data_IF_418814497319
#
_entry.id   IF_418814497319
#
_cell.length_a   1.000
_cell.length_b   1.000
_cell.length_c   1.000
_cell.angle_alpha   90.00
_cell.angle_beta   90.00
_cell.angle_gamma   90.00
#
_symmetry.space_group_name_H-M   'P 1'
#
loop_
_entity.id
_entity.type
_entity.pdbx_description
1 polymer ?
#
# COMPACT_ATOMS: atom_id res chain seq x y z
N UNK A 1 -4.18 31.56 -21.29
CA UNK A 1 -3.26 30.51 -21.67
C UNK A 1 -3.60 29.47 -21.93
N UNK A 2 -3.37 28.85 -23.37
CA UNK A 2 -4.30 27.74 -22.85
C UNK A 2 -3.43 26.39 -23.05
N UNK A 3 -3.80 25.67 -22.27
CA UNK A 3 -2.83 24.10 -22.06
C UNK A 3 -3.37 23.28 -22.73
N UNK A 4 -2.11 23.27 -23.74
CA UNK A 4 -2.05 22.01 -24.92
C UNK A 4 -1.54 20.23 -24.16
N UNK A 5 -2.61 19.71 -23.77
CA UNK A 5 -2.44 18.41 -23.53
C UNK A 5 -1.60 17.55 -25.11
N UNK A 6 -0.55 17.92 -24.38
CA UNK A 6 0.20 16.96 -25.51
C UNK A 6 -0.24 14.71 -25.69
N UNK A 7 -1.39 14.65 -26.52
CA UNK A 7 -1.45 13.50 -26.41
C UNK A 7 -0.55 12.27 -26.78
N UNK A 8 0.25 11.99 -25.99
CA UNK A 8 1.65 10.97 -26.27
C UNK A 8 1.20 10.08 -27.32
N UNK A 9 1.64 9.84 -28.54
CA UNK A 9 1.48 8.78 -29.61
C UNK A 9 1.73 8.06 -29.06
N UNK A 10 1.33 6.95 -28.68
CA UNK A 10 1.57 5.59 -28.50
C UNK A 10 1.92 4.72 -29.51
N UNK A 11 3.14 4.79 -29.96
CA UNK A 11 3.72 3.87 -30.92
C UNK A 11 2.96 2.39 -30.73
N UNK A 12 2.39 1.61 -31.65
CA UNK A 12 2.24 -0.12 -31.34
C UNK A 12 3.75 -0.91 -31.55
N UNK A 13 3.59 -1.69 -30.23
CA UNK A 13 4.67 -2.79 -30.70
C UNK A 13 6.08 -1.98 -30.20
N UNK A 14 6.09 -0.75 -29.13
CA UNK A 14 6.94 -0.09 -29.20
C UNK A 14 8.08 -0.71 -28.21
N UNK A 15 7.90 -1.65 -27.62
CA UNK A 15 8.30 -2.57 -26.45
C UNK A 15 8.03 -3.79 -26.95
N UNK A 16 8.30 -4.65 -28.53
CA UNK A 16 7.67 -5.98 -28.28
C UNK A 16 9.30 -6.65 -27.88
N UNK A 17 10.21 -6.30 -27.82
CA UNK A 17 12.13 -7.07 -27.83
C UNK A 17 12.25 -6.40 -26.32
N UNK A 18 10.85 -5.47 -25.38
CA UNK A 18 11.74 -5.07 -24.22
C UNK A 18 11.73 -7.25 -23.46
N UNK A 19 12.42 -6.92 -22.49
CA UNK A 19 12.89 -8.19 -21.62
C UNK A 19 11.21 -8.08 -20.69
N UNK A 20 10.65 -9.48 -20.33
CA UNK A 20 9.64 -9.16 -18.81
C UNK A 20 10.22 -8.98 -17.91
N UNK A 21 9.13 -8.09 -17.35
CA UNK A 21 9.59 -7.39 -16.05
C UNK A 21 10.14 -8.37 -14.94
N UNK A 22 9.60 -9.67 -15.32
CA UNK A 22 10.15 -10.55 -14.13
C UNK A 22 11.38 -11.09 -13.79
N UNK A 23 12.01 -10.89 -15.25
CA UNK A 23 13.61 -10.92 -15.57
C UNK A 23 14.40 -10.14 -15.12
N UNK A 24 14.11 -8.60 -14.66
CA UNK A 24 14.70 -7.32 -14.29
C UNK A 24 14.10 -7.34 -12.83
N UNK A 25 12.77 -7.37 -12.53
CA UNK A 25 12.52 -7.15 -11.29
C UNK A 25 11.45 -7.53 -10.84
N UNK A 26 11.86 -7.99 -9.14
CA UNK A 26 10.74 -9.20 -8.52
C UNK A 26 10.75 -8.45 -7.06
N UNK A 27 9.13 -8.01 -6.71
CA UNK A 27 9.57 -7.55 -5.85
C UNK A 27 9.05 -8.76 -4.43
N UNK A 28 9.75 -9.72 -4.57
CA UNK A 28 9.70 -10.77 -3.74
C UNK A 28 9.11 -10.52 -2.57
N UNK A 29 9.51 -9.77 -1.24
CA UNK A 29 9.30 -9.11 -0.22
C UNK A 29 7.54 -9.34 0.17
N UNK A 30 6.93 -8.40 -1.04
CA UNK A 30 5.71 -8.03 -0.69
C UNK A 30 5.00 -9.09 -1.51
N UNK A 31 4.99 -9.22 -2.44
CA UNK A 31 4.36 -10.78 -2.79
C UNK A 31 4.34 -11.94 -1.94
N UNK A 32 5.63 -12.12 -1.31
CA UNK A 32 5.55 -13.12 -0.02
C UNK A 32 4.57 -13.29 1.14
N UNK A 33 4.22 -11.84 1.37
CA UNK A 33 3.60 -11.55 2.79
C UNK A 33 2.47 -11.32 2.21
N UNK A 34 2.00 -11.14 0.76
CA UNK A 34 0.67 -11.07 0.56
C UNK A 34 -0.18 -12.37 0.48
N UNK A 35 1.04 -13.41 -0.09
CA UNK A 35 0.90 -14.63 -0.46
C UNK A 35 0.47 -16.10 0.74
N UNK A 36 1.41 -14.97 1.42
CA UNK A 36 1.11 -15.96 3.24
C UNK A 36 -0.62 -15.66 3.83
N UNK A 37 -0.23 -13.96 3.91
CA UNK A 37 -1.86 -13.97 4.35
C UNK A 37 -2.93 -14.31 3.37
N UNK A 38 -3.18 -15.01 2.43
CA UNK A 38 -4.17 -15.29 1.65
C UNK A 38 -4.11 -17.43 1.99
N UNK A 39 -3.14 -17.54 2.23
CA UNK A 39 -2.71 -18.68 2.82
C UNK A 39 -3.45 -18.93 4.38
N UNK A 40 -2.75 -17.97 4.88
CA UNK A 40 -3.39 -17.94 6.49
C UNK A 40 -4.99 -17.83 6.52
N UNK A 41 -5.59 -16.72 5.57
CA UNK A 41 -7.27 -16.92 5.50
C UNK A 41 -8.35 -17.79 5.95
N UNK A 42 -7.81 -18.86 6.16
CA UNK A 42 -8.16 -20.34 5.97
C UNK A 42 -10.18 -20.62 5.78
N UNK A 43 -11.35 -19.49 6.00
CA UNK A 43 -12.53 -19.09 5.89
C UNK A 43 -12.73 -18.53 5.14
N UNK A 44 -11.67 -17.11 4.50
CA UNK A 44 -12.01 -16.33 3.51
C UNK A 44 -11.08 -16.53 2.27
N UNK A 45 -10.88 -17.77 2.58
CA UNK A 45 -9.73 -17.53 0.88
C UNK A 45 -11.10 -18.07 0.01
N UNK A 46 -10.79 -17.15 -1.14
CA UNK A 46 -11.27 -17.11 -2.41
C UNK A 46 -12.11 -18.55 -2.92
N UNK A 47 -11.31 -19.24 -2.83
CA UNK A 47 -11.19 -20.95 -3.14
C UNK A 47 -11.41 -22.20 -2.24
N UNK A 48 -12.05 -21.71 -1.32
CA UNK A 48 -12.18 -22.58 -0.16
C UNK A 48 -13.00 -24.20 -0.28
N UNK A 49 -14.47 -23.59 -1.00
CA UNK A 49 -15.39 -24.33 -1.29
C UNK A 49 -14.77 -25.59 -2.43
N UNK A 50 -14.03 -25.40 -3.52
CA UNK A 50 -13.73 -26.26 -4.13
C UNK A 50 -12.77 -27.76 -3.80
N UNK A 51 -12.88 -28.14 -2.54
CA UNK A 51 -12.61 -28.58 -1.63
C UNK A 51 -11.32 -29.55 -2.33
N UNK A 52 -10.14 -30.10 -2.21
CA UNK A 52 -9.21 -31.42 -1.92
C UNK A 52 -8.55 -31.40 -3.41
N UNK A 53 -9.31 -31.12 -4.68
CA UNK A 53 -8.50 -31.69 -5.86
C UNK A 53 -7.20 -30.74 -6.03
N UNK A 54 -7.10 -29.53 -5.27
CA UNK A 54 -5.91 -28.93 -6.13
C UNK A 54 -5.30 -29.08 -4.35
N UNK A 55 -4.41 -30.22 -3.96
CA UNK A 55 -3.76 -30.15 -2.64
C UNK A 55 -2.08 -29.71 -3.36
N UNK A 56 -1.55 -28.55 -3.10
CA UNK A 56 -0.98 -27.94 -3.59
C UNK A 56 -0.96 -26.47 -3.90
N UNK A 57 -2.20 -25.64 -3.84
CA UNK A 57 -2.77 -24.61 -4.55
C UNK A 57 -1.18 -23.17 -4.05
N UNK A 58 -1.28 -23.11 -5.52
CA UNK A 58 -0.26 -21.95 -5.58
C UNK A 58 -1.39 -20.78 -5.48
N UNK A 59 -0.59 -19.40 -4.52
CA UNK A 59 -1.84 -18.21 -3.79
C UNK A 59 -2.01 -17.27 -5.36
N UNK A 60 -3.12 -16.86 -5.07
CA UNK A 60 -3.65 -16.35 -6.82
C UNK A 60 -3.15 -15.09 -6.69
N UNK A 61 -2.83 -14.32 -5.22
CA UNK A 61 -1.57 -12.95 -5.92
C UNK A 61 -0.45 -13.91 -6.40
N UNK A 62 0.14 -14.44 -6.25
CA UNK A 62 1.31 -15.31 -6.65
C UNK A 62 1.24 -15.37 -8.54
N UNK A 63 0.22 -16.07 -8.40
CA UNK A 63 -0.06 -16.59 -10.02
C UNK A 63 -0.33 -15.03 -10.81
N UNK A 64 -0.99 -14.21 -10.06
CA UNK A 64 -1.10 -12.94 -10.92
C UNK A 64 -0.24 -12.20 -11.13
N UNK A 65 1.01 -12.13 -9.64
CA UNK A 65 2.59 -11.72 -9.98
C UNK A 65 3.03 -12.10 -11.48
N UNK A 66 3.04 -13.52 -11.27
CA UNK A 66 4.09 -14.58 -11.84
C UNK A 66 2.96 -13.59 -13.87
N UNK A 67 1.94 -13.62 -14.15
CA UNK A 67 1.12 -13.36 -15.26
C UNK A 67 1.54 -11.78 -15.52
N UNK A 68 1.91 -10.85 -14.66
CA UNK A 68 2.03 -9.34 -14.92
C UNK A 68 3.30 -9.34 -14.99
N UNK A 69 4.03 -10.41 -14.30
CA UNK A 69 5.68 -10.20 -14.62
C UNK A 69 5.80 -10.20 -15.67
N UNK A 70 5.82 -11.74 -16.46
CA UNK A 70 5.63 -11.82 -17.92
C UNK A 70 5.21 -11.32 -18.68
N UNK A 71 3.99 -10.67 -18.77
CA UNK A 71 3.54 -10.26 -19.43
C UNK A 71 4.46 -8.42 -19.79
N UNK A 72 4.41 -7.79 -18.61
CA UNK A 72 4.67 -6.59 -18.48
C UNK A 72 6.46 -5.67 -19.35
N UNK A 73 6.53 -5.47 -20.05
CA UNK A 73 7.90 -5.07 -20.23
C UNK A 73 8.76 -4.23 -19.48
N UNK A 74 9.84 -4.26 -19.25
CA UNK A 74 10.98 -3.68 -18.07
C UNK A 74 11.33 -2.88 -19.43
N UNK A 75 11.16 -1.40 -19.08
CA UNK A 75 11.83 0.03 -19.43
C UNK A 75 13.39 0.73 -18.91
N UNK A 76 13.50 1.59 -18.96
CA UNK A 76 14.63 1.71 -18.72
C UNK A 76 14.63 2.59 -17.32
N UNK A 77 13.43 2.72 -16.77
CA UNK A 77 12.95 3.35 -15.63
C UNK A 77 12.54 2.39 -14.90
N UNK A 78 12.98 1.55 -13.76
CA UNK A 78 12.79 0.19 -13.27
C UNK A 78 12.42 0.71 -12.13
N UNK A 79 12.22 1.95 -11.18
CA UNK A 79 11.32 2.59 -10.38
C UNK A 79 9.67 2.67 -10.58
N UNK A 80 9.39 3.23 -11.95
CA UNK A 80 8.27 3.35 -12.23
C UNK A 80 7.70 1.99 -13.00
N UNK A 81 8.42 1.02 -13.54
CA UNK A 81 8.13 0.00 -13.85
C UNK A 81 7.29 -0.77 -12.58
N UNK A 82 8.04 -0.55 -11.64
CA UNK A 82 7.79 -1.61 -10.36
C UNK A 82 6.58 -0.99 -9.47
N UNK A 83 6.28 1.02 -9.79
CA UNK A 83 5.40 1.64 -8.99
C UNK A 83 4.33 1.40 -10.14
N UNK A 84 3.71 0.94 -11.09
CA UNK A 84 3.06 0.79 -11.87
C UNK A 84 2.79 -1.02 -11.46
N UNK A 85 3.78 -2.24 -11.73
CA UNK A 85 3.93 -3.50 -11.38
C UNK A 85 2.73 -3.17 -9.58
N UNK A 86 3.27 -2.71 -8.55
CA UNK A 86 2.79 -2.29 -7.18
C UNK A 86 1.41 -1.98 -7.21
N UNK A 87 0.67 -1.09 -7.95
CA UNK A 87 -0.41 -0.28 -8.33
C UNK A 87 -1.50 -1.50 -9.40
N UNK A 88 -1.06 -2.43 -9.84
CA UNK A 88 -2.01 -3.28 -10.75
C UNK A 88 -1.68 -4.76 -9.68
N UNK A 89 -0.86 -4.86 -9.02
CA UNK A 89 -1.19 -5.52 -7.74
C UNK A 89 -2.04 -5.00 -6.82
N UNK A 90 -2.20 -3.83 -6.78
CA UNK A 90 -2.70 -3.31 -5.47
C UNK A 90 -1.83 -3.54 -3.95
N UNK A 91 -0.50 -3.76 -4.34
CA UNK A 91 0.19 -4.00 -3.48
C UNK A 91 1.00 -2.53 -2.85
N UNK A 92 0.73 -1.09 -3.58
CA UNK A 92 1.23 -0.03 -3.44
C UNK A 92 0.48 0.70 -2.56
N UNK A 93 1.19 1.70 -1.73
CA UNK A 93 0.99 1.78 -0.13
C UNK A 93 -0.59 2.70 -0.14
N UNK A 94 -1.31 3.36 -1.31
CA UNK A 94 -2.43 3.70 -1.44
C UNK A 94 -3.50 2.52 -1.02
N UNK A 95 -3.29 1.20 -1.88
CA UNK A 95 -4.00 0.07 -1.54
C UNK A 95 -4.08 -0.11 -0.40
N UNK A 96 -2.67 -0.36 0.31
CA UNK A 96 -2.60 -0.73 1.86
C UNK A 96 -3.55 0.45 2.89
N UNK A 97 -3.61 1.96 2.66
CA UNK A 97 -4.31 2.16 3.26
C UNK A 97 -6.03 2.05 3.01
N UNK A 98 -6.29 2.10 2.06
CA UNK A 98 -7.78 1.65 1.41
C UNK A 98 -8.37 0.25 1.86
N UNK A 99 -7.46 -0.67 2.26
CA UNK A 99 -7.74 -2.34 3.15
C UNK A 99 -7.41 -1.84 4.38
N UNK A 100 -6.50 -1.08 4.81
CA UNK A 100 -6.61 -1.16 6.40
C UNK A 100 -7.54 -0.35 7.26
N UNK A 101 -7.81 -1.58 7.88
CA UNK A 101 -9.34 -2.18 9.38
C UNK A 101 -8.53 -1.63 10.60
N UNK A 102 -7.31 -1.65 10.48
CA UNK A 102 -6.48 -1.61 11.72
C UNK A 102 -6.43 -0.43 12.82
N UNK A 103 -6.10 0.46 12.04
CA UNK A 103 -5.51 1.82 12.30
C UNK A 103 -6.66 2.94 12.91
N UNK A 104 -6.94 3.42 14.20
CA UNK A 104 -7.54 3.58 14.55
C UNK A 104 -8.02 5.28 14.23
N UNK A 105 -8.87 5.98 14.25
CA UNK A 105 -8.79 7.02 13.52
C UNK A 105 -8.06 8.09 14.65
N UNK A 106 -8.08 7.92 16.13
CA UNK A 106 -7.14 8.77 17.55
C UNK A 106 -6.12 8.46 16.84
N UNK A 107 -5.54 7.18 16.21
CA UNK A 107 -4.02 6.83 16.57
C UNK A 107 -3.50 7.41 15.41
N UNK A 108 -4.47 7.94 13.88
CA UNK A 108 -3.93 8.67 13.22
C UNK A 108 -3.87 10.09 13.22
N UNK A 109 -4.78 10.45 14.59
CA UNK A 109 -4.76 12.22 15.05
C UNK A 109 -3.57 12.44 15.59
N UNK A 110 -3.23 11.30 16.80
CA UNK A 110 -1.81 11.38 17.58
C UNK A 110 -0.90 11.53 16.49
N UNK A 111 -0.60 10.76 15.75
CA UNK A 111 0.90 11.09 14.77
C UNK A 111 0.64 12.15 14.03
N UNK A 112 -0.62 12.57 13.56
CA UNK A 112 -0.50 13.90 12.60
C UNK A 112 -0.12 15.07 13.22
N UNK A 113 -0.25 14.76 14.86
CA UNK A 113 -0.18 15.99 15.43
C UNK A 113 1.28 16.26 16.55
N UNK A 114 2.22 15.11 16.75
CA UNK A 114 3.10 14.62 17.28
C UNK A 114 4.05 15.28 16.24
N UNK A 115 3.87 14.55 14.99
CA UNK A 115 4.95 14.86 13.91
C UNK A 115 4.36 16.38 12.97
N UNK A 116 3.47 17.15 13.94
CA UNK A 116 3.39 18.75 13.34
C UNK A 116 3.26 18.62 11.77
N UNK A 117 2.58 17.16 11.45
CA UNK A 117 2.27 16.96 9.96
C UNK A 117 0.80 18.00 9.65
N UNK A 118 -0.29 18.21 10.50
CA UNK A 118 -1.35 19.15 10.89
C UNK A 118 -1.41 19.86 12.07
N UNK A 119 -1.59 20.81 12.11
CA UNK A 119 -2.46 21.73 12.78
C UNK A 119 -3.68 21.56 13.44
N UNK A 120 -4.24 22.05 14.36
CA UNK A 120 -5.41 21.82 15.58
C UNK A 120 -6.47 22.03 14.63
N UNK A 121 -6.26 23.67 13.29
CA UNK A 121 -7.16 23.50 12.01
C UNK A 121 -7.38 22.74 11.38
N UNK A 122 -6.05 21.54 10.90
CA UNK A 122 -6.59 21.19 10.03
C UNK A 122 -6.85 18.98 10.71
N UNK A 123 -6.59 19.50 12.07
CA UNK A 123 -7.34 18.14 12.23
C UNK A 123 -8.43 17.96 12.40
N UNK A 124 -9.20 19.51 12.92
CA UNK A 124 -11.01 19.62 12.94
C UNK A 124 -11.43 19.40 11.95
N UNK A 125 -10.93 19.58 10.64
CA UNK A 125 -11.33 19.13 9.07
C UNK A 125 -11.83 17.75 9.39
N UNK A 126 -10.71 16.85 9.63
CA UNK A 126 -10.91 15.47 9.65
C UNK A 126 -11.26 14.76 10.23
N UNK A 127 -11.07 14.93 11.81
CA UNK A 127 -11.38 14.44 12.89
C UNK A 127 -12.90 15.08 13.78
N UNK A 128 -13.66 15.05 14.53
CA UNK A 128 -14.95 14.87 15.36
C UNK A 128 -14.73 14.09 16.44
N UNK A 129 -15.00 14.79 18.05
CA UNK A 129 -15.30 13.98 18.80
C UNK A 129 -16.39 13.07 18.76
N UNK A 130 -16.09 11.51 19.01
CA UNK A 130 -17.18 10.80 18.84
C UNK A 130 -18.21 11.14 19.88
N UNK A 131 -19.65 11.08 18.71
CA UNK A 131 -20.63 11.45 19.86
C UNK A 131 -21.56 12.87 19.85
N UNK A 132 -20.62 14.13 19.46
CA UNK A 132 -20.86 15.30 19.59
C UNK A 132 -21.10 16.28 18.59
N UNK A 133 -21.69 17.26 18.69
CA UNK A 133 -22.46 17.98 17.31
C UNK A 133 -22.10 19.39 16.72
N UNK A 134 -20.76 19.52 16.81
CA UNK A 134 -19.44 20.39 16.91
C UNK A 134 -20.20 21.96 18.18
N UNK A 135 -19.30 22.36 19.01
CA UNK A 135 -18.38 23.37 19.12
C UNK A 135 -17.64 23.23 20.43
N UNK A 136 -16.72 22.32 20.28
CA UNK A 136 -15.72 21.91 21.25
C UNK A 136 -14.33 22.81 21.26
N UNK A 137 -14.64 23.02 22.45
CA UNK A 137 -12.76 24.07 22.36
C UNK A 137 -11.37 23.31 22.44
N UNK A 138 -10.90 23.87 22.01
CA UNK A 138 -9.39 24.01 21.66
C UNK A 138 -8.48 22.50 22.48
N UNK A 139 -9.18 22.90 23.57
CA UNK A 139 -8.23 21.66 25.15
C UNK A 139 -8.95 20.62 24.80
N UNK A 140 -10.25 20.47 24.72
CA UNK A 140 -11.24 19.21 24.99
C UNK A 140 -11.04 18.49 23.70
N UNK A 141 -11.13 19.78 22.68
CA UNK A 141 -10.54 18.60 21.67
C UNK A 141 -9.27 18.34 21.43
N UNK A 142 -8.25 18.62 21.74
CA UNK A 142 -6.97 18.08 22.42
C UNK A 142 -7.08 16.76 23.20
N UNK A 143 -7.42 16.93 24.45
CA UNK A 143 -7.65 15.88 25.23
C UNK A 143 -8.62 14.57 24.34
N UNK A 144 -9.79 15.11 23.74
CA UNK A 144 -9.57 14.01 23.06
C UNK A 144 -9.68 13.21 21.90
N UNK A 145 -8.67 13.50 21.59
CA UNK A 145 -7.05 13.28 20.41
C UNK A 145 -6.14 12.36 21.30
N UNK A 146 -6.12 12.95 22.76
CA UNK A 146 -5.10 11.87 23.76
C UNK A 146 -5.75 10.75 24.10
N UNK A 147 -7.25 10.73 24.26
CA UNK A 147 -8.07 10.12 24.68
C UNK A 147 -8.58 9.11 24.11
N UNK A 148 -8.40 8.95 23.02
CA UNK A 148 -8.68 8.52 22.19
C UNK A 148 -10.10 8.13 21.62
N UNK A 149 -11.06 9.50 21.80
CA UNK A 149 -12.31 9.72 21.51
C UNK A 149 -12.57 10.39 20.31
N UNK A 150 -11.63 10.51 19.41
CA UNK A 150 -12.33 11.15 17.88
C UNK A 150 -12.72 10.36 16.78
N UNK A 151 -13.18 10.27 16.07
CA UNK A 151 -13.31 9.71 14.70
C UNK A 151 -13.69 10.73 13.81
N UNK A 152 -13.26 10.23 12.60
CA UNK A 152 -13.18 10.44 10.90
C UNK A 152 -14.87 11.06 11.19
N UNK A 153 -15.10 12.73 11.03
CA UNK A 153 -15.98 13.33 9.97
C UNK A 153 -16.75 12.29 9.01
N UNK A 154 -17.65 12.59 9.36
CA UNK A 154 -18.68 12.10 8.16
C UNK A 154 -18.54 12.69 6.54
N UNK A 155 -18.33 14.24 6.54
CA UNK A 155 -18.44 15.00 5.58
C UNK A 155 -16.85 15.13 5.24
N UNK A 156 -15.26 14.93 5.97
CA UNK A 156 -14.33 14.81 5.48
C UNK A 156 -13.91 14.20 4.20
N UNK A 157 -13.18 14.36 3.23
CA UNK A 157 -13.41 13.98 2.13
C UNK A 157 -12.50 12.87 1.79
N UNK A 158 -13.02 11.66 1.49
CA UNK A 158 -12.46 10.48 1.37
C UNK A 158 -11.40 9.95 0.88
N UNK A 159 -10.77 11.03 -0.34
CA UNK A 159 -9.30 11.22 -0.82
C UNK A 159 -8.51 11.60 0.82
N UNK A 160 -8.87 12.73 1.26
CA UNK A 160 -7.97 13.56 2.14
C UNK A 160 -8.39 12.36 3.62
N UNK A 161 -8.95 11.25 3.63
CA UNK A 161 -8.51 10.13 4.72
C UNK A 161 -7.45 9.08 4.07
N UNK A 162 -7.95 8.58 2.89
CA UNK A 162 -6.81 8.24 2.48
C UNK A 162 -5.58 8.83 2.13
N UNK A 163 -5.25 9.97 1.90
CA UNK A 163 -3.79 10.31 1.50
C UNK A 163 -3.05 10.94 2.72
N UNK A 164 -3.86 10.90 4.07
CA UNK A 164 -3.28 11.46 5.36
C UNK A 164 -2.94 10.50 5.86
N UNK A 165 -3.84 9.25 5.94
CA UNK A 165 -2.99 7.95 6.48
C UNK A 165 -1.66 7.60 5.49
N UNK A 166 -1.68 7.43 4.47
CA UNK A 166 -0.74 7.18 3.57
C UNK A 166 0.58 7.80 3.85
N UNK A 167 0.76 9.25 4.44
CA UNK A 167 1.64 9.91 5.26
C UNK A 167 2.44 9.09 6.41
N UNK A 168 1.38 8.71 7.46
CA UNK A 168 1.17 7.92 8.57
C UNK A 168 1.88 6.89 8.57
N UNK A 169 1.76 5.85 7.62
CA UNK A 169 2.13 4.67 7.57
C UNK A 169 3.26 4.80 7.00
N UNK A 170 5.01 4.42 7.72
CA UNK A 170 5.63 4.17 7.14
C UNK A 170 5.07 2.42 7.18
N UNK A 171 4.84 2.03 5.83
CA UNK A 171 4.40 0.64 5.61
C UNK A 171 5.63 0.04 6.38
N UNK A 172 5.97 -0.14 7.36
CA UNK A 172 7.16 -0.91 8.48
C UNK A 172 7.94 -1.39 7.75
N UNK A 173 9.04 -0.56 6.96
CA UNK A 173 9.94 -1.31 6.01
C UNK A 173 10.55 -2.16 6.64
N UNK A 174 10.49 -3.70 6.37
CA UNK A 174 12.01 -4.56 7.08
C UNK A 174 12.47 -3.64 7.02
N UNK A 175 13.70 -3.38 7.87
CA UNK A 175 14.77 -2.87 7.81
C UNK A 175 15.61 -3.45 6.70
N UNK A 176 15.10 -2.89 5.45
CA UNK A 176 16.20 -3.42 3.85
C UNK A 176 17.76 -2.74 4.84
N UNK A 177 17.97 -3.51 5.46
CA UNK A 177 19.54 -3.83 4.72
C UNK A 177 19.60 -4.23 3.66
N UNK A 178 20.48 -3.24 2.58
CA UNK A 178 20.95 -3.17 1.34
C UNK A 178 20.93 -4.91 1.47
N UNK A 179 20.80 -5.86 0.92
CA UNK A 179 21.30 -7.26 0.83
C UNK A 179 22.11 -7.19 -0.63
N UNK A 180 23.14 -6.08 -0.83
CA UNK A 180 23.94 -5.57 -1.62
C UNK A 180 24.29 -7.54 -1.38
N UNK A 181 24.39 -7.90 -2.30
CA UNK A 181 25.17 -9.42 -2.64
C UNK A 181 26.56 -8.84 -2.61
N UNK A 182 27.41 -8.87 -1.51
CA UNK A 182 28.80 -9.48 -1.17
C UNK A 182 28.64 -10.50 -1.39
N UNK A 183 29.73 -10.65 -2.28
CA UNK A 183 30.14 -12.02 -3.35
C UNK A 183 30.80 -12.63 -1.80
N UNK A 184 30.14 -13.44 -1.28
CA UNK A 184 30.74 -14.37 -0.06
C UNK A 184 30.01 -15.42 -0.56
N UNK A 185 31.09 -16.50 -1.02
CA UNK A 185 30.39 -17.85 -1.17
C UNK A 185 30.09 -18.96 -0.29
N UNK A 186 29.28 -19.50 -0.76
CA UNK A 186 28.84 -20.66 0.47
C UNK A 186 29.83 -21.48 0.82
N UNK A 187 30.45 -21.63 2.25
CA UNK A 187 31.54 -22.55 2.51
C UNK A 187 30.77 -23.93 2.73
N UNK A 188 30.82 -24.97 2.64
CA UNK A 188 30.52 -26.36 2.84
C UNK A 188 28.97 -27.01 2.14
N UNK A 189 30.01 -27.60 1.11
CA UNK A 189 29.86 -29.12 0.70
C UNK A 189 30.78 -29.67 1.04
N UNK A 190 31.12 -30.73 2.29
CA UNK A 190 31.29 -32.25 1.89
C UNK A 190 30.07 -32.81 2.02
#
# INVERSE_FOLDING_TARGET
MTNQTIAATVQPLSLQDAPALIERLWPAQKISVEAQKERKAVQSQTLTALGSYWKGRKPLVLVRACVLGALLPATDDPAKDLEIFEKLMRIDDEAFIFRDQSTKAAEVAQILLSERILDLAGLRELFAIRGTAEAVNDEAFLGAVATGKVAWRKDAPVVKRVNRRAKLTPYRRPTLTPFFVSSGGYPGSP
#
